data_IF_908536317929
#
_entry.id   IF_908536317929
#
_cell.length_a   1.000
_cell.length_b   1.000
_cell.length_c   1.000
_cell.angle_alpha   90.00
_cell.angle_beta   90.00
_cell.angle_gamma   90.00
#
_symmetry.space_group_name_H-M   'P 1'
#
loop_
_entity.id
_entity.type
_entity.pdbx_description
1 polymer ?
#
# COMPACT_ATOMS: atom_id res chain seq x y z
N UNK A 1 29.33 15.52 -17.85
CA UNK A 1 28.34 14.53 -18.10
C UNK A 1 28.14 14.35 -16.65
N UNK A 2 26.47 13.98 -15.94
CA UNK A 2 26.41 13.91 -14.41
C UNK A 2 26.59 12.26 -14.24
N UNK A 3 27.30 11.94 -13.23
CA UNK A 3 27.81 10.41 -13.21
C UNK A 3 26.94 9.89 -13.03
N UNK A 4 26.71 8.41 -13.46
CA UNK A 4 25.26 7.62 -13.33
C UNK A 4 24.73 7.50 -11.75
N UNK A 5 23.65 7.62 -11.54
CA UNK A 5 23.12 8.12 -10.38
C UNK A 5 23.71 6.91 -9.39
N UNK A 6 24.59 7.56 -8.19
CA UNK A 6 25.43 6.82 -7.35
C UNK A 6 24.04 5.91 -6.70
N UNK A 7 24.31 4.90 -6.61
CA UNK A 7 23.44 3.53 -6.12
C UNK A 7 23.71 3.89 -4.21
N UNK A 8 25.08 4.40 -3.90
CA UNK A 8 25.21 4.06 -2.45
C UNK A 8 26.12 5.05 -2.36
N UNK A 9 26.77 5.48 -1.32
CA UNK A 9 27.96 6.17 -1.34
C UNK A 9 29.30 5.87 -0.76
N UNK A 10 29.40 4.68 -1.16
CA UNK A 10 30.72 3.88 -0.79
C UNK A 10 31.98 4.22 -0.38
N UNK A 11 32.73 5.56 -0.53
CA UNK A 11 32.90 6.16 -0.03
C UNK A 11 33.02 6.76 1.74
N UNK A 12 32.06 7.32 1.88
CA UNK A 12 31.56 7.50 3.32
C UNK A 12 31.21 6.41 3.56
N UNK A 13 30.16 5.52 2.82
CA UNK A 13 30.05 4.26 3.85
C UNK A 13 31.24 3.70 4.22
N UNK A 14 32.70 2.85 3.92
CA UNK A 14 33.33 2.64 4.16
C UNK A 14 34.14 3.09 5.27
N UNK A 15 34.21 4.68 5.40
CA UNK A 15 35.23 5.57 6.02
C UNK A 15 36.65 6.00 5.41
N UNK A 16 36.55 5.36 4.29
CA UNK A 16 38.52 5.49 3.63
C UNK A 16 38.72 6.64 3.24
N UNK A 17 37.72 7.50 2.83
CA UNK A 17 38.18 8.79 2.06
C UNK A 17 36.92 9.65 1.43
N UNK A 18 37.14 10.79 1.28
CA UNK A 18 35.78 11.55 0.34
C UNK A 18 35.85 11.98 -0.93
N UNK A 19 34.75 11.79 -1.82
CA UNK A 19 35.43 11.89 -3.07
C UNK A 19 36.58 13.34 -3.80
N UNK A 20 36.29 14.23 -2.24
CA UNK A 20 36.73 15.36 -2.98
C UNK A 20 38.16 16.02 -2.48
N UNK A 21 38.77 15.19 -1.12
CA UNK A 21 39.50 15.34 -0.90
C UNK A 21 40.86 14.86 -1.12
N UNK A 22 41.81 15.21 -1.52
CA UNK A 22 42.93 14.75 -1.88
C UNK A 22 43.96 14.37 -0.59
N UNK A 23 44.40 13.00 -1.54
CA UNK A 23 45.34 12.30 -0.45
C UNK A 23 44.73 11.14 0.32
N UNK A 24 45.20 9.64 0.51
CA UNK A 24 44.78 9.45 1.25
C UNK A 24 45.35 8.86 2.72
N UNK A 25 44.97 8.78 3.60
CA UNK A 25 45.54 7.98 4.49
C UNK A 25 45.14 6.36 5.40
N UNK A 26 46.09 5.97 6.11
CA UNK A 26 45.61 4.50 5.94
C UNK A 26 44.51 4.41 7.46
N UNK A 27 43.84 3.42 7.10
CA UNK A 27 42.68 3.13 7.64
C UNK A 27 43.09 2.15 8.68
N UNK A 28 43.85 1.79 8.83
CA UNK A 28 43.85 1.20 10.53
C UNK A 28 44.45 1.50 11.72
N UNK A 29 44.03 1.35 12.75
CA UNK A 29 43.82 2.17 14.00
C UNK A 29 45.47 2.00 14.58
N UNK A 30 45.82 2.52 15.50
CA UNK A 30 46.45 3.06 16.66
C UNK A 30 45.70 1.87 18.13
N UNK A 31 46.64 1.81 18.94
CA UNK A 31 46.11 1.46 20.24
C UNK A 31 45.14 2.59 20.48
N UNK A 32 44.93 3.34 20.50
CA UNK A 32 43.77 4.64 20.89
C UNK A 32 42.34 4.24 20.30
N UNK A 33 42.06 3.24 19.69
CA UNK A 33 41.20 3.33 18.23
C UNK A 33 41.13 4.40 17.56
N UNK A 34 42.38 5.69 17.60
CA UNK A 34 42.50 6.36 16.32
C UNK A 34 42.64 6.05 15.37
N UNK A 35 42.51 6.18 13.79
CA UNK A 35 42.75 5.77 12.79
C UNK A 35 44.27 6.44 12.86
N UNK A 36 44.81 5.71 11.59
CA UNK A 36 46.40 6.49 11.80
C UNK A 36 46.13 7.13 10.64
N UNK A 37 47.29 7.96 10.99
CA UNK A 37 47.79 8.84 9.83
C UNK A 37 48.93 9.00 9.03
N UNK A 38 49.47 8.20 8.61
CA UNK A 38 50.19 7.47 7.72
C UNK A 38 49.55 7.71 6.33
N UNK A 39 50.53 8.64 5.30
CA UNK A 39 49.81 8.55 4.22
C UNK A 39 49.64 7.47 3.46
N UNK A 40 49.11 7.26 2.84
CA UNK A 40 49.05 5.76 1.72
C UNK A 40 49.93 6.62 -0.02
N UNK A 41 51.09 5.45 -0.65
CA UNK A 41 51.72 5.74 -1.35
C UNK A 41 50.88 6.67 -2.71
N UNK A 42 51.24 7.81 -3.17
CA UNK A 42 50.34 8.41 -4.11
C UNK A 42 49.94 7.21 -5.31
N UNK A 43 50.80 6.37 -5.59
CA UNK A 43 50.68 5.61 -6.53
C UNK A 43 49.17 4.38 -6.65
N UNK A 44 48.99 4.27 -5.19
CA UNK A 44 47.53 3.53 -4.72
C UNK A 44 46.58 4.61 -4.79
N UNK A 45 46.41 5.59 -4.93
CA UNK A 45 45.12 6.56 -4.39
C UNK A 45 44.41 6.61 -5.22
N UNK A 46 44.82 6.46 -6.77
CA UNK A 46 44.17 6.39 -7.98
C UNK A 46 43.36 4.72 -8.13
N UNK A 47 44.11 4.16 -7.95
CA UNK A 47 43.37 2.26 -7.40
C UNK A 47 42.42 2.11 -6.50
N UNK A 48 42.31 3.07 -5.30
CA UNK A 48 41.64 2.59 -4.52
C UNK A 48 40.40 3.67 -4.68
N UNK A 49 40.97 4.58 -5.13
CA UNK A 49 38.98 5.75 -6.02
C UNK A 49 38.57 4.92 -7.05
N UNK A 50 39.46 4.65 -7.71
CA UNK A 50 38.90 3.42 -9.30
C UNK A 50 38.03 2.37 -8.32
N UNK A 51 38.25 1.42 -7.28
CA UNK A 51 37.92 0.66 -6.82
C UNK A 51 36.28 1.31 -5.87
N UNK A 52 36.28 2.07 -5.72
CA UNK A 52 35.24 2.48 -4.68
C UNK A 52 34.48 3.21 -5.67
N UNK A 53 35.08 3.78 -6.64
CA UNK A 53 34.05 4.10 -8.19
C UNK A 53 33.18 3.11 -8.49
N UNK A 54 34.22 1.76 -8.70
CA UNK A 54 33.13 0.41 -8.81
C UNK A 54 32.20 0.17 -8.11
N UNK A 55 32.63 0.01 -7.06
CA UNK A 55 31.43 -0.25 -5.93
C UNK A 55 29.85 0.14 -5.96
N UNK A 56 30.50 1.91 -6.13
CA UNK A 56 29.05 2.98 -6.41
C UNK A 56 27.93 2.50 -7.66
N UNK A 57 28.56 1.45 -8.48
CA UNK A 57 27.76 1.39 -9.64
C UNK A 57 27.33 -0.02 -9.68
N UNK A 58 27.38 -0.79 -8.60
CA UNK A 58 27.00 -1.71 -8.14
C UNK A 58 26.56 -1.99 -6.89
N UNK A 59 25.25 -2.83 -6.69
CA UNK A 59 24.60 -3.00 -5.17
C UNK A 59 25.85 -2.97 -4.22
N UNK A 60 25.76 -2.92 -3.13
CA UNK A 60 26.16 -3.42 -2.02
C UNK A 60 27.11 -4.80 -1.41
N UNK A 61 25.79 -5.79 -1.79
CA UNK A 61 26.54 -6.93 -1.84
C UNK A 61 27.05 -7.27 -2.46
N UNK A 62 27.13 -6.72 -3.98
CA UNK A 62 28.16 -7.15 -5.52
C UNK A 62 29.40 -6.65 -5.46
N UNK A 63 29.41 -5.49 -4.12
CA UNK A 63 30.83 -4.99 -3.89
C UNK A 63 31.92 -5.77 -3.05
N UNK A 64 31.42 -6.55 -2.12
CA UNK A 64 32.14 -7.00 -1.35
C UNK A 64 33.04 -8.06 -1.75
N UNK A 65 33.17 -8.52 -3.31
CA UNK A 65 34.53 -9.52 -3.54
C UNK A 65 35.72 -8.27 -3.77
N UNK A 66 35.29 -6.86 -3.70
CA UNK A 66 36.34 -6.25 -4.13
C UNK A 66 37.04 -5.18 -2.59
N UNK A 67 36.34 -5.67 -1.63
CA UNK A 67 36.96 -5.39 -0.63
C UNK A 67 38.20 -5.84 0.19
N UNK A 68 38.52 -7.12 -0.15
CA UNK A 68 40.30 -7.46 -0.36
C UNK A 68 40.86 -7.06 -0.60
N UNK A 69 40.59 -6.52 -1.88
CA UNK A 69 41.79 -5.50 -2.51
C UNK A 69 42.20 -4.22 -2.21
N UNK A 70 40.91 -3.49 -1.62
CA UNK A 70 40.88 -1.88 -1.22
C UNK A 70 41.35 -2.31 0.21
N UNK A 71 41.75 -3.02 0.98
CA UNK A 71 42.24 -2.89 2.34
C UNK A 71 43.61 -3.65 2.11
N UNK A 72 44.05 -3.94 1.21
CA UNK A 72 45.74 -4.25 0.81
C UNK A 72 46.39 -2.69 0.34
N UNK A 73 45.09 -1.99 -0.54
CA UNK A 73 45.82 -0.64 -0.49
C UNK A 73 45.54 0.70 0.30
N UNK A 74 44.41 0.31 1.48
CA UNK A 74 45.07 1.49 2.35
C UNK A 74 45.47 1.07 3.89
N UNK A 75 45.83 0.04 4.23
CA UNK A 75 46.67 -0.30 5.01
C UNK A 75 48.48 0.02 5.22
N UNK A 76 48.66 0.36 5.25
CA UNK A 76 50.18 0.63 5.60
C UNK A 76 50.96 -0.70 5.62
N UNK A 77 51.69 -0.69 4.88
CA UNK A 77 52.39 -1.97 4.97
C UNK A 77 52.85 -2.43 6.05
N UNK A 78 54.09 -1.48 7.14
CA UNK A 78 55.17 -1.79 8.17
C UNK A 78 54.69 -2.02 9.01
N UNK A 79 52.86 -1.72 9.35
CA UNK A 79 52.21 -1.63 10.92
C UNK A 79 51.20 -2.24 11.29
N UNK A 80 50.07 -1.56 10.14
CA UNK A 80 48.80 -1.96 10.44
C UNK A 80 48.13 -3.26 9.10
N UNK A 81 48.88 -3.96 8.43
CA UNK A 81 49.01 -5.01 7.67
C UNK A 81 48.13 -6.33 8.38
N UNK A 82 48.46 -6.21 9.59
CA UNK A 82 48.12 -7.61 10.53
C UNK A 82 46.48 -7.21 10.75
N UNK A 83 46.30 -5.54 10.21
CA UNK A 83 44.54 -5.54 10.54
C UNK A 83 43.60 -5.86 9.49
N UNK A 84 44.20 -6.30 8.23
CA UNK A 84 43.43 -6.12 6.69
C UNK A 84 42.15 -7.14 7.38
N UNK A 85 42.02 -8.02 8.04
CA UNK A 85 41.07 -9.43 8.18
C UNK A 85 39.36 -8.43 8.87
N UNK A 86 40.29 -7.65 10.02
CA UNK A 86 39.43 -7.22 11.14
C UNK A 86 38.88 -5.97 10.29
N UNK A 87 39.71 -5.19 9.67
CA UNK A 87 38.94 -3.90 8.92
C UNK A 87 38.01 -4.54 7.44
N UNK A 88 38.23 -5.83 7.13
CA UNK A 88 37.23 -6.29 6.39
C UNK A 88 36.16 -6.82 6.84
N UNK A 89 36.10 -7.51 8.14
CA UNK A 89 34.94 -7.81 8.47
C UNK A 89 33.90 -6.49 8.72
N UNK A 90 34.39 -5.26 9.49
CA UNK A 90 33.78 -3.82 10.16
C UNK A 90 33.42 -3.46 8.59
N UNK A 91 33.71 -3.57 7.09
CA UNK A 91 32.97 -3.14 6.13
C UNK A 91 32.23 -4.39 5.48
N UNK A 92 32.26 -5.64 5.64
CA UNK A 92 31.48 -6.31 5.37
C UNK A 92 30.17 -6.24 6.76
N UNK A 93 30.49 -5.81 7.20
CA UNK A 93 29.10 -5.51 8.80
C UNK A 93 28.53 -4.36 8.30
N UNK A 94 28.76 -3.38 7.38
CA UNK A 94 28.67 -1.78 7.13
C UNK A 94 28.25 -2.58 5.90
N UNK A 95 28.40 -2.88 4.98
CA UNK A 95 27.69 -3.18 3.82
C UNK A 95 26.91 -3.83 4.37
N UNK A 96 26.29 -4.98 4.96
CA UNK A 96 25.31 -5.41 5.05
C UNK A 96 24.17 -4.70 5.39
N UNK A 97 24.57 -3.43 6.57
CA UNK A 97 23.97 -2.17 6.88
C UNK A 97 23.07 -1.05 5.49
N UNK A 98 24.23 -1.14 4.55
CA UNK A 98 23.90 -0.31 3.54
C UNK A 98 22.98 -1.24 2.08
N UNK A 99 22.94 -2.57 2.75
CA UNK A 99 22.11 -3.30 1.60
C UNK A 99 20.96 -3.57 2.18
N UNK A 100 20.49 -3.08 3.66
CA UNK A 100 19.61 -3.10 3.92
C UNK A 100 18.77 -2.09 3.44
N UNK A 101 19.54 -0.64 3.71
CA UNK A 101 18.61 0.62 3.28
C UNK A 101 19.02 0.68 1.85
N UNK A 102 19.46 0.07 0.81
CA UNK A 102 19.38 0.28 0.07
C UNK A 102 18.22 -0.54 -1.12
N UNK A 103 18.09 -1.72 -0.12
CA UNK A 103 16.95 -2.66 -0.75
C UNK A 103 15.50 -2.00 -0.39
N UNK A 104 15.50 -1.41 1.25
CA UNK A 104 14.60 -0.62 1.55
C UNK A 104 13.99 0.41 0.35
N UNK A 105 15.02 1.48 0.09
CA UNK A 105 15.15 2.50 -1.05
C UNK A 105 14.54 1.83 -2.40
N UNK A 106 15.19 1.08 -2.81
CA UNK A 106 15.15 0.63 -4.19
C UNK A 106 14.07 -0.10 -4.23
N UNK A 107 12.91 -0.93 -3.06
CA UNK A 107 11.57 -1.18 -3.08
C UNK A 107 10.62 0.17 -3.36
N UNK A 108 11.50 1.02 -2.67
CA UNK A 108 10.30 2.52 -2.37
C UNK A 108 10.22 3.11 -3.89
N UNK A 109 11.23 3.18 -4.68
CA UNK A 109 11.64 3.55 -5.96
C UNK A 109 10.51 2.46 -7.34
N UNK A 110 10.70 1.12 -6.81
CA UNK A 110 10.06 0.80 -7.50
C UNK A 110 8.41 0.92 -7.27
N UNK A 111 8.16 0.99 -5.86
CA UNK A 111 6.70 1.34 -5.64
C UNK A 111 6.37 2.48 -6.08
N UNK A 112 6.95 3.63 -6.17
CA UNK A 112 6.37 4.62 -6.88
C UNK A 112 6.67 4.79 -8.29
N UNK A 113 7.57 4.11 -8.86
CA UNK A 113 7.17 3.47 -10.17
C UNK A 113 5.53 3.11 -10.82
N UNK A 114 5.40 1.93 -9.35
CA UNK A 114 4.07 1.29 -9.70
C UNK A 114 2.99 2.77 -9.63
N UNK A 115 2.83 3.32 -8.44
CA UNK A 115 2.21 4.01 -8.24
C UNK A 115 1.97 4.71 -9.22
N UNK A 116 3.03 5.62 -9.60
CA UNK A 116 2.65 6.86 -11.17
C UNK A 116 2.24 6.27 -12.41
N UNK A 117 2.44 4.65 -12.94
CA UNK A 117 2.02 3.98 -13.81
C UNK A 117 0.44 3.63 -13.41
N UNK A 118 -0.35 3.58 -12.09
CA UNK A 118 -1.49 3.70 -11.73
C UNK A 118 -2.08 4.71 -11.69
N UNK A 119 -1.48 6.04 -11.30
CA UNK A 119 -2.20 7.06 -11.65
C UNK A 119 -2.09 7.33 -13.11
N UNK A 120 -1.50 7.10 -13.70
CA UNK A 120 -1.60 7.52 -15.26
C UNK A 120 -2.85 6.90 -15.83
N UNK A 121 -3.03 5.20 -15.94
CA UNK A 121 -3.92 5.03 -15.75
C UNK A 121 -5.64 5.03 -15.51
N UNK A 122 -5.33 5.51 -14.00
CA UNK A 122 -6.72 5.98 -13.48
C UNK A 122 -6.71 7.73 -14.04
N UNK A 123 -6.34 8.12 -14.68
CA UNK A 123 -6.18 9.65 -15.29
C UNK A 123 -7.06 9.18 -16.77
N UNK A 124 -5.90 8.17 -17.52
CA UNK A 124 -6.76 7.45 -19.06
C UNK A 124 -8.03 7.39 -18.58
N UNK A 125 -8.51 6.52 -17.73
CA UNK A 125 -9.95 6.11 -17.31
C UNK A 125 -11.05 7.34 -17.09
N UNK A 126 -10.28 8.31 -16.37
CA UNK A 126 -11.12 9.63 -16.00
C UNK A 126 -11.58 10.48 -16.98
N UNK A 127 -10.56 10.33 -17.98
CA UNK A 127 -10.43 10.93 -19.48
C UNK A 127 -11.91 10.30 -20.19
N UNK A 128 -11.37 9.15 -20.43
CA UNK A 128 -12.75 8.00 -21.26
C UNK A 128 -14.00 8.29 -20.72
N UNK A 129 -14.16 8.14 -19.50
CA UNK A 129 -15.59 8.48 -18.57
C UNK A 129 -15.79 10.05 -19.15
N UNK A 130 -15.18 10.60 -18.88
CA UNK A 130 -15.55 12.27 -19.32
C UNK A 130 -15.87 12.35 -21.09
N UNK A 131 -15.28 11.49 -21.46
CA UNK A 131 -15.75 11.07 -23.27
C UNK A 131 -16.86 10.83 -23.43
N UNK A 132 -16.85 9.57 -22.73
CA UNK A 132 -18.35 9.10 -22.85
C UNK A 132 -20.04 10.22 -22.18
N UNK A 133 -19.50 11.06 -21.25
CA UNK A 133 -20.24 11.96 -20.31
C UNK A 133 -20.80 13.03 -21.52
N UNK A 134 -19.62 13.78 -22.31
CA UNK A 134 -19.80 14.26 -23.47
C UNK A 134 -20.65 13.94 -24.56
N UNK A 135 -20.58 12.65 -25.02
CA UNK A 135 -21.65 12.09 -25.80
C UNK A 135 -22.64 11.91 -25.83
N UNK A 136 -22.64 11.29 -24.47
CA UNK A 136 -24.14 11.05 -23.79
C UNK A 136 -24.89 12.75 -23.59
N UNK A 137 -24.45 13.41 -23.47
CA UNK A 137 -25.20 15.02 -23.18
C UNK A 137 -25.13 15.14 -24.27
N UNK A 138 -24.42 14.91 -25.75
CA UNK A 138 -24.57 15.67 -27.05
C UNK A 138 -25.57 14.65 -27.29
N UNK A 139 -25.85 13.47 -27.28
CA UNK A 139 -26.56 12.63 -27.77
C UNK A 139 -28.19 13.32 -27.17
N UNK A 140 -28.33 13.66 -25.78
CA UNK A 140 -29.37 13.41 -24.95
C UNK A 140 -29.72 15.00 -25.80
N UNK A 141 -29.01 16.01 -25.96
CA UNK A 141 -29.36 17.63 -26.27
C UNK A 141 -30.10 17.33 -27.99
N UNK A 142 -29.28 16.37 -28.50
CA UNK A 142 -29.88 15.66 -29.71
C UNK A 142 -31.45 15.28 -29.62
N UNK A 143 -31.90 14.81 -28.93
CA UNK A 143 -32.72 14.09 -28.50
C UNK A 143 -33.76 15.24 -27.84
N UNK A 144 -33.44 15.74 -27.25
CA UNK A 144 -34.50 17.34 -26.29
C UNK A 144 -34.43 18.18 -27.80
N UNK A 145 -33.55 18.61 -28.53
CA UNK A 145 -33.80 19.20 -30.20
C UNK A 145 -34.85 18.80 -30.68
N UNK A 146 -34.61 17.55 -31.11
CA UNK A 146 -35.98 16.47 -31.63
C UNK A 146 -37.32 16.37 -31.26
N UNK A 147 -36.92 16.53 -29.93
CA UNK A 147 -38.34 16.70 -29.06
C UNK A 147 -39.14 17.78 -29.44
N UNK A 148 -38.34 18.89 -29.28
CA UNK A 148 -39.02 20.72 -29.30
C UNK A 148 -39.19 20.78 -30.63
N UNK A 149 -38.61 20.08 -31.45
CA UNK A 149 -39.22 20.50 -32.79
C UNK A 149 -40.26 19.51 -33.59
N UNK A 150 -40.75 18.24 -32.51
CA UNK A 150 -41.49 17.66 -32.81
C UNK A 150 -43.00 18.37 -31.98
N UNK A 151 -42.66 18.61 -30.97
CA UNK A 151 -43.78 19.93 -30.25
C UNK A 151 -44.00 20.35 -30.83
N UNK A 152 -42.89 21.42 -31.24
CA UNK A 152 -43.09 22.99 -31.84
C UNK A 152 -44.21 22.79 -33.41
N UNK A 153 -43.88 21.54 -33.87
CA UNK A 153 -44.63 20.89 -35.18
C UNK A 153 -46.14 21.06 -34.96
N UNK A 154 -46.14 20.26 -33.71
CA UNK A 154 -47.52 19.80 -33.30
C UNK A 154 -48.09 21.12 -32.95
N UNK A 155 -47.73 22.07 -32.25
CA UNK A 155 -48.49 22.74 -32.03
C UNK A 155 -48.54 24.47 -33.19
N UNK A 156 -47.98 24.15 -34.13
CA UNK A 156 -48.04 24.80 -34.98
C UNK A 156 -49.05 24.27 -36.27
N UNK A 157 -49.54 23.22 -36.01
CA UNK A 157 -50.44 22.09 -36.64
C UNK A 157 -51.91 23.04 -35.68
N UNK A 158 -51.80 22.50 -34.37
CA UNK A 158 -52.91 23.08 -33.89
C UNK A 158 -53.60 24.34 -34.29
N UNK A 159 -52.13 25.19 -33.86
CA UNK A 159 -52.83 26.99 -34.70
C UNK A 159 -53.52 26.81 -35.51
N UNK A 160 -52.76 26.05 -36.81
CA UNK A 160 -53.39 26.26 -38.34
C UNK A 160 -54.83 25.78 -38.30
N UNK A 161 -55.54 24.82 -37.20
CA UNK A 161 -56.83 24.27 -37.36
C UNK A 161 -57.61 24.48 -36.72
N UNK A 162 -56.83 25.84 -35.44
CA UNK A 162 -58.05 26.49 -34.76
C UNK A 162 -58.70 27.54 -35.72
N UNK A 163 -57.17 28.22 -36.56
CA UNK A 163 -57.48 28.79 -37.72
C UNK A 163 -58.34 28.66 -38.83
N UNK A 164 -58.26 27.42 -39.17
CA UNK A 164 -59.15 26.97 -40.13
C UNK A 164 -60.50 26.44 -39.67
N UNK A 165 -61.10 26.52 -38.19
CA UNK A 165 -62.12 26.10 -37.80
C UNK A 165 -62.71 27.98 -37.80
N UNK A 166 -62.53 28.63 -37.30
CA UNK A 166 -62.79 29.80 -37.38
C UNK A 166 -63.40 30.51 -38.33
N UNK A 167 -62.69 30.58 -39.58
CA UNK A 167 -62.64 30.78 -41.25
C UNK A 167 -63.67 29.93 -41.78
N UNK A 168 -63.99 28.80 -41.18
CA UNK A 168 -65.16 27.99 -41.35
C UNK A 168 -66.37 28.38 -40.92
N UNK A 169 -66.30 28.83 -39.62
CA UNK A 169 -67.71 29.20 -38.96
C UNK A 169 -67.68 30.74 -39.48
N UNK A 170 -66.85 31.27 -39.54
CA UNK A 170 -67.10 32.77 -40.52
C UNK A 170 -67.94 32.87 -41.63
N UNK A 171 -67.64 31.88 -42.80
CA UNK A 171 -68.05 31.27 -43.87
C UNK A 171 -69.72 30.74 -43.29
N UNK A 172 -69.99 30.02 -42.69
CA UNK A 172 -71.00 29.74 -42.66
C UNK A 172 -72.28 30.69 -42.13
N UNK A 173 -71.32 31.60 -41.06
CA UNK A 173 -72.16 32.70 -40.51
C UNK A 173 -72.76 33.80 -41.96
N UNK A 174 -71.64 33.85 -43.00
CA UNK A 174 -71.95 34.36 -44.19
C UNK A 174 -72.80 33.99 -44.94
N UNK A 175 -73.04 32.47 -45.04
CA UNK A 175 -73.94 32.30 -45.97
C UNK A 175 -75.18 32.22 -45.27
N UNK A 176 -75.75 31.97 -44.04
CA UNK A 176 -76.95 32.02 -43.50
C UNK A 176 -77.04 33.29 -43.47
N UNK A 177 -76.53 34.49 -43.41
CA UNK A 177 -76.78 35.69 -43.51
C UNK A 177 -77.26 36.49 -45.05
N UNK A 178 -76.70 35.72 -45.74
CA UNK A 178 -76.58 36.05 -47.29
C UNK A 178 -78.03 35.15 -47.58
N UNK A 179 -78.41 34.28 -47.11
CA UNK A 179 -79.76 33.10 -47.30
C UNK A 179 -80.94 34.14 -47.36
N UNK A 180 -80.61 34.60 -45.52
CA UNK A 180 -81.53 35.90 -45.05
C UNK A 180 -81.90 36.95 -45.91
N UNK A 181 -80.70 37.70 -46.38
CA UNK A 181 -80.85 38.97 -47.36
C UNK A 181 -81.99 38.70 -48.79
N UNK A 182 -81.53 37.14 -49.11
CA UNK A 182 -82.13 36.36 -51.18
C UNK A 182 -83.91 36.43 -50.31
N UNK A 183 -84.04 35.81 -49.12
CA UNK A 183 -85.52 35.73 -48.64
C UNK A 183 -86.50 36.90 -48.41
N UNK A 184 -85.57 38.10 -48.34
CA UNK A 184 -86.30 39.56 -47.78
C UNK A 184 -86.30 40.19 -49.10
N UNK A 185 -85.83 39.68 -50.10
CA UNK A 185 -85.46 40.63 -51.47
C UNK A 185 -86.68 40.06 -52.16
N UNK A 186 -87.00 38.90 -52.35
CA UNK A 186 -88.44 38.39 -52.75
C UNK A 186 -89.52 38.83 -52.19
N UNK A 187 -89.60 38.92 -50.91
CA UNK A 187 -90.83 39.45 -50.60
C UNK A 187 -91.20 41.42 -50.43
N UNK A 188 -90.60 41.65 -51.30
CA UNK A 188 -90.24 43.29 -51.32
C UNK A 188 -90.62 43.27 -52.60
N UNK A 189 -90.74 42.54 -53.66
CA UNK A 189 -90.86 42.21 -55.00
C UNK A 189 -92.49 42.06 -55.21
N UNK A 190 -93.25 41.12 -54.09
CA UNK A 190 -94.43 41.20 -54.21
C UNK A 190 -95.39 41.91 -53.79
N UNK A 191 -94.63 42.52 -52.98
CA UNK A 191 -95.78 43.88 -52.72
C UNK A 191 -95.88 44.95 -53.39
N UNK A 192 -95.04 45.40 -53.90
CA UNK A 192 -95.17 46.39 -55.28
C UNK A 192 -96.19 46.05 -56.40
N UNK A 193 -96.93 44.60 -56.82
CA UNK A 193 -97.22 44.14 -57.76
C UNK A 193 -98.82 44.18 -57.67
N UNK A 194 -99.05 44.23 -56.17
CA UNK A 194 -100.39 44.15 -55.90
C UNK A 194 -101.10 45.74 -55.53
N UNK A 195 -100.53 46.73 -55.35
CA UNK A 195 -100.30 48.27 -54.93
C UNK A 195 -101.18 48.72 -56.39
N UNK A 196 -101.24 48.47 -57.84
CA UNK A 196 -101.31 49.20 -58.91
C UNK A 196 -102.64 48.39 -59.47
N UNK A 197 -103.18 47.43 -58.89
CA UNK A 197 -104.68 47.20 -59.81
C UNK A 197 -105.87 47.54 -58.66
N UNK A 198 -105.78 48.60 -57.39
CA UNK A 198 -106.95 48.73 -56.55
C UNK A 198 -107.52 50.42 -56.49
N UNK A 199 -107.59 51.09 -57.74
CA UNK A 199 -108.40 51.60 -58.15
C UNK A 199 -109.69 51.28 -59.26
N UNK A 200 -110.57 50.66 -58.52
CA UNK A 200 -112.10 50.97 -59.12
C UNK A 200 -113.10 50.51 -58.70
N UNK A 201 -114.02 50.62 -57.44
CA UNK A 201 -115.50 49.91 -57.24
C UNK A 201 -115.89 48.63 -57.34
N UNK A 202 -115.84 48.65 -55.81
CA UNK A 202 -116.89 48.28 -54.74
C UNK A 202 -118.11 47.77 -55.22
N UNK A 203 -118.21 46.00 -55.76
CA UNK A 203 -119.81 46.11 -55.01
C UNK A 203 -119.24 44.01 -55.06
N UNK A 204 -118.27 43.86 -53.92
CA UNK A 204 -117.82 42.23 -53.59
C UNK A 204 -117.90 42.30 -51.86
N UNK A 205 -118.61 42.72 -51.34
CA UNK A 205 -117.80 43.03 -49.53
C UNK A 205 -118.64 41.75 -48.70
N UNK A 206 -119.60 41.23 -49.76
CA UNK A 206 -119.77 39.55 -49.03
C UNK A 206 -119.20 38.29 -49.11
N UNK A 207 -118.31 38.49 -50.46
CA UNK A 207 -117.54 37.29 -50.48
C UNK A 207 -116.05 37.60 -50.77
N UNK A 208 -115.57 38.34 -50.18
CA UNK A 208 -114.42 38.94 -49.65
C UNK A 208 -114.04 38.64 -48.11
N UNK A 209 -114.88 38.27 -46.98
CA UNK A 209 -114.63 38.15 -46.01
C UNK A 209 -114.75 36.45 -46.29
N UNK A 210 -114.76 35.35 -47.27
CA UNK A 210 -114.65 34.21 -46.97
C UNK A 210 -113.57 33.39 -47.74
N UNK A 211 -112.72 34.60 -48.53
CA UNK A 211 -111.66 34.31 -49.40
C UNK A 211 -110.57 34.79 -48.11
N UNK A 212 -110.52 35.83 -47.53
CA UNK A 212 -109.57 36.22 -46.11
C UNK A 212 -109.89 35.27 -45.44
N UNK A 213 -110.83 34.17 -45.00
CA UNK A 213 -110.58 33.34 -44.16
C UNK A 213 -109.89 32.11 -44.58
N UNK A 214 -109.76 31.98 -46.22
CA UNK A 214 -109.29 31.09 -46.69
C UNK A 214 -107.57 31.45 -47.08
N UNK A 215 -107.11 32.57 -46.89
CA UNK A 215 -105.80 32.82 -46.87
C UNK A 215 -105.17 32.80 -45.49
N UNK A 216 -105.91 33.27 -44.95
CA UNK A 216 -105.23 33.56 -43.13
C UNK A 216 -105.05 31.72 -42.59
N UNK A 217 -106.19 30.64 -43.48
CA UNK A 217 -106.30 29.42 -42.92
C UNK A 217 -104.94 28.97 -43.84
N UNK A 218 -104.74 29.39 -44.69
CA UNK A 218 -103.59 28.82 -45.59
C UNK A 218 -102.07 29.79 -44.44
N UNK A 219 -101.73 30.76 -44.31
CA UNK A 219 -100.77 31.20 -43.69
C UNK A 219 -100.80 30.45 -42.11
N UNK A 220 -102.07 30.11 -41.87
CA UNK A 220 -101.96 29.43 -40.20
C UNK A 220 -101.37 28.29 -40.49
N UNK A 221 -101.18 27.69 -41.95
CA UNK A 221 -101.21 26.11 -41.76
C UNK A 221 -99.39 26.18 -42.69
N UNK A 222 -99.32 27.19 -43.07
CA UNK A 222 -97.79 27.25 -43.56
C UNK A 222 -96.51 27.58 -42.10
N UNK A 223 -97.40 28.90 -41.30
CA UNK A 223 -96.91 28.81 -40.07
C UNK A 223 -96.79 27.13 -39.18
N UNK A 224 -97.81 26.93 -39.06
CA UNK A 224 -97.81 25.45 -38.87
C UNK A 224 -96.70 24.63 -39.02
N UNK A 225 -96.37 24.46 -40.38
CA UNK A 225 -95.13 24.01 -41.05
C UNK A 225 -94.05 24.33 -40.61
N UNK A 226 -93.75 25.78 -40.65
CA UNK A 226 -92.63 26.43 -40.12
C UNK A 226 -91.96 25.86 -38.39
N UNK A 227 -93.16 26.22 -37.96
CA UNK A 227 -93.10 26.27 -35.96
C UNK A 227 -93.00 24.34 -36.19
N UNK A 228 -93.30 23.22 -37.17
CA UNK A 228 -93.03 22.33 -36.69
C UNK A 228 -91.44 21.40 -37.39
N UNK A 229 -90.63 22.58 -38.51
CA UNK A 229 -89.72 22.46 -38.83
C UNK A 229 -88.97 22.93 -37.56
N UNK A 230 -89.27 24.58 -37.10
CA UNK A 230 -88.30 24.62 -35.88
C UNK A 230 -88.41 23.48 -34.61
N UNK A 231 -89.30 23.00 -34.24
CA UNK A 231 -89.25 22.10 -33.49
C UNK A 231 -88.76 20.88 -33.39
N UNK A 232 -88.20 20.38 -34.80
CA UNK A 232 -87.49 19.22 -35.56
C UNK A 232 -86.28 20.10 -35.33
N UNK A 233 -85.94 20.70 -35.53
CA UNK A 233 -84.68 22.01 -35.36
C UNK A 233 -83.93 22.22 -33.84
N UNK A 234 -85.23 22.20 -32.87
CA UNK A 234 -84.82 22.01 -31.56
C UNK A 234 -84.57 21.01 -30.68
N UNK A 235 -85.27 19.83 -31.34
CA UNK A 235 -85.41 18.52 -30.62
C UNK A 235 -83.47 18.24 -31.58
N UNK A 236 -83.62 18.38 -32.37
CA UNK A 236 -81.99 18.31 -33.10
C UNK A 236 -81.09 18.79 -32.19
N UNK A 237 -81.10 20.01 -31.93
CA UNK A 237 -80.08 20.61 -31.24
C UNK A 237 -80.10 19.92 -29.50
N UNK A 238 -81.25 19.42 -29.19
CA UNK A 238 -81.18 18.72 -27.91
C UNK A 238 -80.66 17.43 -27.46
N UNK A 239 -80.79 16.57 -28.87
CA UNK A 239 -80.04 15.35 -29.27
C UNK A 239 -78.70 16.02 -29.23
N UNK A 240 -78.08 17.02 -30.26
CA UNK A 240 -76.77 17.11 -29.87
C UNK A 240 -76.31 17.38 -29.06
N UNK A 241 -77.00 18.55 -28.00
CA UNK A 241 -76.67 18.89 -26.18
C UNK A 241 -76.32 17.88 -25.58
N UNK A 242 -77.63 16.55 -25.65
CA UNK A 242 -76.92 15.54 -24.65
C UNK A 242 -76.07 14.25 -25.49
N UNK A 243 -75.83 14.56 -26.46
CA UNK A 243 -74.41 13.76 -27.20
C UNK A 243 -73.34 15.16 -26.28
N UNK A 244 -73.03 16.21 -26.59
CA UNK A 244 -71.94 16.51 -26.13
C UNK A 244 -71.72 16.26 -24.60
N UNK A 245 -72.87 16.99 -23.92
CA UNK A 245 -72.70 16.05 -22.45
C UNK A 245 -72.46 14.90 -21.97
N UNK A 246 -72.41 14.11 -22.77
CA UNK A 246 -72.24 12.71 -22.70
C UNK A 246 -70.69 12.84 -22.89
N UNK A 247 -70.40 13.17 -23.68
CA UNK A 247 -68.83 13.21 -24.25
C UNK A 247 -68.40 13.99 -23.05
N UNK A 248 -68.09 15.06 -22.59
CA UNK A 248 -67.72 15.59 -21.27
C UNK A 248 -68.22 14.72 -20.29
N UNK A 249 -69.18 14.22 -19.80
CA UNK A 249 -68.76 13.07 -18.60
C UNK A 249 -67.80 11.90 -18.60
N UNK A 250 -67.88 11.31 -20.11
CA UNK A 250 -67.19 10.32 -20.35
C UNK A 250 -65.46 11.20 -20.22
N UNK A 251 -65.09 12.24 -20.55
CA UNK A 251 -63.57 13.49 -21.07
C UNK A 251 -63.83 12.86 -18.94
N UNK A 252 -64.87 13.85 -18.48
CA UNK A 252 -64.47 13.87 -16.82
C UNK A 252 -64.22 12.55 -16.20
N UNK A 253 -64.53 10.91 -16.84
CA UNK A 253 -64.20 10.49 -16.25
C UNK A 253 -62.68 9.84 -16.49
N UNK A 254 -62.03 9.77 -17.78
CA UNK A 254 -60.65 9.74 -18.04
C UNK A 254 -60.09 11.07 -17.31
N UNK A 255 -60.50 11.96 -16.95
CA UNK A 255 -59.32 12.86 -16.37
C UNK A 255 -59.35 12.38 -14.99
N UNK A 256 -60.45 12.12 -14.23
CA UNK A 256 -60.33 11.38 -12.94
C UNK A 256 -59.63 10.25 -12.86
N UNK A 257 -59.64 9.11 -13.88
CA UNK A 257 -58.63 8.00 -14.04
C UNK A 257 -57.38 8.28 -13.56
N UNK A 258 -57.05 9.74 -15.18
CA UNK A 258 -55.48 10.42 -15.03
C UNK A 258 -55.16 10.96 -13.52
N UNK A 259 -56.00 11.60 -13.17
CA UNK A 259 -55.74 11.73 -11.55
C UNK A 259 -55.22 10.64 -10.67
N UNK A 260 -56.00 9.71 -10.38
CA UNK A 260 -55.82 8.51 -9.44
C UNK A 260 -54.38 8.54 -10.01
N UNK A 261 -53.98 7.71 -11.08
CA UNK A 261 -52.64 7.42 -11.41
C UNK A 261 -51.65 8.17 -11.26
N UNK A 262 -51.84 9.64 -11.54
CA UNK A 262 -50.84 10.77 -11.37
C UNK A 262 -50.38 10.72 -9.67
N UNK A 263 -51.72 10.63 -8.96
CA UNK A 263 -51.62 10.26 -7.15
C UNK A 263 -50.72 8.75 -6.71
N UNK A 264 -51.27 7.81 -7.81
CA UNK A 264 -50.25 6.81 -7.65
C UNK A 264 -48.85 6.67 -7.67
N UNK A 265 -48.61 7.32 -9.22
CA UNK A 265 -46.88 7.28 -9.61
C UNK A 265 -46.51 8.54 -8.57
N UNK A 266 -46.89 9.25 -8.09
CA UNK A 266 -46.51 10.43 -7.34
C UNK A 266 -45.88 9.80 -5.79
N UNK A 267 -46.90 8.77 -5.37
CA UNK A 267 -47.16 8.03 -3.94
C UNK A 267 -45.52 6.86 -4.14
N UNK A 268 -46.13 6.57 -5.37
CA UNK A 268 -44.39 5.63 -5.47
C UNK A 268 -42.97 6.22 -5.78
N UNK A 269 -43.08 7.90 -6.33
CA UNK A 269 -41.40 8.25 -6.55
C UNK A 269 -41.74 8.57 -5.53
N UNK A 270 -42.39 9.10 -4.17
CA UNK A 270 -41.90 9.55 -2.78
C UNK A 270 -41.36 8.46 -1.94
N UNK A 271 -42.00 7.07 -2.30
CA UNK A 271 -41.79 5.76 -1.74
C UNK A 271 -39.95 5.49 -2.17
N UNK A 272 -39.69 5.49 -3.36
CA UNK A 272 -38.89 5.53 -4.00
C UNK A 272 -37.32 6.06 -3.46
N UNK A 273 -37.76 7.77 -3.30
CA UNK A 273 -37.11 8.61 -2.90
C UNK A 273 -36.62 8.47 -1.47
N UNK A 274 -37.67 8.16 -0.63
CA UNK A 274 -36.86 7.43 0.76
C UNK A 274 -36.34 6.16 0.45
N UNK A 275 -36.46 5.25 -0.13
CA UNK A 275 -35.71 4.31 -0.54
C UNK A 275 -34.27 4.22 -0.62
N UNK A 276 -34.34 5.16 -1.79
CA UNK A 276 -32.71 5.91 -2.25
C UNK A 276 -31.86 6.94 -0.91
N UNK A 277 -32.59 7.65 -0.59
CA UNK A 277 -32.26 8.08 0.98
C UNK A 277 -31.79 6.82 2.68
N UNK A 278 -32.27 6.42 2.45
CA UNK A 278 -32.28 5.03 3.16
C UNK A 278 -31.05 4.18 2.63
N UNK A 279 -31.28 3.67 1.47
CA UNK A 279 -29.59 3.02 1.18
C UNK A 279 -28.36 4.38 0.94
N UNK A 280 -28.55 5.29 0.61
CA UNK A 280 -27.81 6.09 0.94
C UNK A 280 -27.26 6.32 2.00
N UNK A 281 -28.09 6.63 3.43
CA UNK A 281 -27.48 6.39 4.89
C UNK A 281 -26.53 5.40 5.05
N UNK A 282 -27.13 3.98 4.77
CA UNK A 282 -26.52 2.93 4.94
C UNK A 282 -25.21 2.54 4.08
N UNK A 283 -25.00 3.00 3.24
CA UNK A 283 -24.19 3.00 1.88
C UNK A 283 -22.97 4.07 3.03
N UNK A 284 -23.25 4.99 3.49
CA UNK A 284 -22.52 6.14 4.43
C UNK A 284 -22.01 5.47 5.34
N UNK A 285 -22.81 4.62 6.13
CA UNK A 285 -22.65 4.00 7.16
C UNK A 285 -21.68 2.51 6.83
N UNK A 286 -21.58 2.00 6.17
CA UNK A 286 -20.88 0.94 5.61
C UNK A 286 -19.18 1.69 4.83
N UNK A 287 -19.67 2.43 4.70
CA UNK A 287 -17.75 2.57 4.11
C UNK A 287 -17.67 3.75 5.15
N UNK A 288 -17.46 4.24 6.11
CA UNK A 288 -17.25 4.30 7.44
C UNK A 288 -16.89 3.59 8.50
N UNK A 289 -17.57 1.80 8.07
CA UNK A 289 -17.05 0.84 9.00
C UNK A 289 -16.38 0.29 8.57
N UNK A 290 -16.12 0.36 7.04
CA UNK A 290 -14.61 0.09 6.13
C UNK A 290 -13.63 0.55 6.83
N UNK A 291 -13.34 2.13 6.74
CA UNK A 291 -12.66 3.14 6.61
C UNK A 291 -12.00 1.96 8.30
N UNK A 292 -12.89 2.53 9.13
CA UNK A 292 -12.29 1.80 10.57
C UNK A 292 -11.57 1.11 10.38
N UNK A 293 -11.80 -0.45 9.96
CA UNK A 293 -11.30 -2.02 9.68
C UNK A 293 -10.14 -1.61 9.02
N UNK A 294 -10.11 -0.65 8.02
CA UNK A 294 -8.97 -0.57 7.25
C UNK A 294 -7.87 0.55 8.36
N UNK A 295 -7.74 1.13 9.26
CA UNK A 295 -7.48 1.55 9.80
C UNK A 295 -6.72 0.79 11.20
N UNK A 296 -7.75 -0.20 12.18
CA UNK A 296 -7.41 -1.21 12.21
C UNK A 296 -6.63 -2.54 12.22
N UNK A 297 -6.92 -2.55 11.01
CA UNK A 297 -6.11 -3.28 10.43
C UNK A 297 -4.62 -3.20 10.08
N UNK A 298 -4.60 -1.95 9.74
CA UNK A 298 -2.70 -1.01 9.39
C UNK A 298 -2.62 -1.20 10.80
N UNK A 299 -3.40 -0.85 11.89
CA UNK A 299 -2.55 -0.87 13.43
C UNK A 299 -2.39 -2.08 13.53
N UNK A 300 -2.61 -3.12 13.60
CA UNK A 300 -3.11 -4.66 13.69
C UNK A 300 -1.18 -5.34 13.02
N UNK A 301 -1.22 -4.39 11.61
CA UNK A 301 0.12 -5.00 10.89
C UNK A 301 1.21 -4.38 11.02
N UNK A 302 1.12 -3.33 11.99
CA UNK A 302 2.25 -2.15 12.69
C UNK A 302 3.07 -3.04 13.43
N UNK A 303 1.82 -3.48 14.52
CA UNK A 303 2.19 -4.40 15.63
C UNK A 303 2.65 -5.45 14.90
N UNK A 304 2.36 -5.98 14.28
CA UNK A 304 3.23 -7.48 13.89
C UNK A 304 4.13 -7.27 13.66
N UNK A 305 4.63 -6.23 12.64
CA UNK A 305 6.15 -6.12 12.00
C UNK A 305 6.78 -5.68 13.26
N UNK A 306 6.55 -4.75 14.28
CA UNK A 306 7.40 -4.50 15.44
C UNK A 306 7.81 -6.01 16.45
N UNK A 307 6.44 -6.34 16.77
CA UNK A 307 6.91 -7.58 17.24
C UNK A 307 7.43 -8.81 16.65
N UNK A 308 7.67 -9.11 15.10
CA UNK A 308 8.55 -10.12 14.30
C UNK A 308 10.02 -8.99 14.61
N UNK A 309 10.00 -7.97 14.55
CA UNK A 309 11.55 -7.32 14.64
C UNK A 309 11.92 -7.83 16.18
N UNK A 310 11.20 -7.80 17.54
CA UNK A 310 11.20 -8.04 18.91
C UNK A 310 11.59 -9.58 18.86
N UNK A 311 10.79 -9.81 18.05
CA UNK A 311 11.17 -11.48 17.96
C UNK A 311 12.61 -11.90 17.42
N UNK A 312 13.21 -11.56 16.42
CA UNK A 312 14.77 -11.45 15.46
C UNK A 312 15.62 -11.07 16.67
N UNK A 313 15.30 -10.00 16.77
CA UNK A 313 16.57 -9.09 17.92
C UNK A 313 16.67 -10.22 19.52
N UNK A 314 15.35 -11.19 19.64
CA UNK A 314 15.95 -11.77 20.71
C UNK A 314 16.47 -13.01 20.49
N UNK A 315 15.98 -13.45 19.02
CA UNK A 315 16.35 -14.86 18.49
C UNK A 315 18.47 -14.52 18.09
N UNK A 316 18.65 -13.30 17.87
CA UNK A 316 20.01 -13.05 17.53
C UNK A 316 20.75 -12.87 19.27
N UNK A 317 19.96 -12.56 20.00
CA UNK A 317 20.76 -12.66 21.17
C UNK A 317 20.76 -14.06 21.77
N UNK A 318 19.98 -14.84 21.78
CA UNK A 318 19.73 -16.33 22.11
C UNK A 318 20.94 -17.03 21.04
N UNK A 319 21.33 -16.77 20.04
CA UNK A 319 22.49 -17.29 19.55
C UNK A 319 24.16 -17.13 19.84
N UNK A 320 24.15 -15.54 20.45
CA UNK A 320 25.08 -15.17 21.10
C UNK A 320 25.61 -15.54 22.18
N UNK A 321 24.26 -16.12 22.82
CA UNK A 321 24.72 -16.68 24.75
C UNK A 321 25.06 -18.05 24.10
N UNK A 322 24.40 -18.94 23.04
CA UNK A 322 24.76 -20.05 22.53
C UNK A 322 26.60 -20.21 22.21
N UNK A 323 26.54 -19.47 21.57
CA UNK A 323 28.07 -19.03 21.23
C UNK A 323 29.17 -18.85 22.67
N UNK A 324 28.80 -17.84 23.58
CA UNK A 324 29.44 -17.71 24.50
C UNK A 324 29.27 -18.99 25.54
N UNK A 325 28.22 -19.87 25.52
CA UNK A 325 28.00 -20.74 26.34
C UNK A 325 29.02 -22.58 25.85
N UNK A 326 28.99 -21.78 24.40
CA UNK A 326 29.83 -23.30 23.60
C UNK A 326 31.24 -22.33 24.47
N UNK A 327 32.08 -21.35 23.71
CA UNK A 327 33.24 -21.00 24.35
C UNK A 327 34.01 -21.22 25.65
N UNK A 328 32.40 -20.94 26.56
CA UNK A 328 32.67 -21.28 28.42
C UNK A 328 32.94 -22.76 28.27
N UNK A 329 32.31 -23.69 27.81
CA UNK A 329 32.74 -25.36 27.64
C UNK A 329 33.76 -25.57 27.29
N UNK A 330 34.22 -25.29 26.28
CA UNK A 330 35.51 -25.45 25.47
C UNK A 330 36.58 -24.77 26.87
N UNK A 331 36.21 -23.75 27.12
CA UNK A 331 37.16 -23.40 27.80
C UNK A 331 37.31 -24.12 29.46
N UNK A 332 36.30 -24.43 30.26
CA UNK A 332 36.18 -25.28 31.11
C UNK A 332 36.87 -26.54 30.84
N UNK A 333 36.55 -27.57 29.66
CA UNK A 333 37.69 -28.70 29.19
C UNK A 333 39.25 -28.16 29.24
N UNK A 334 39.04 -27.39 28.59
CA UNK A 334 40.81 -27.09 28.72
C UNK A 334 41.30 -26.66 29.86
N UNK A 335 40.77 -25.95 31.13
CA UNK A 335 40.98 -25.65 32.27
C UNK A 335 41.08 -27.30 33.12
N UNK A 336 40.34 -28.36 32.45
CA UNK A 336 40.18 -29.69 33.25
C UNK A 336 41.23 -30.55 32.90
N UNK A 337 41.54 -30.07 31.48
CA UNK A 337 42.60 -31.19 31.12
C UNK A 337 43.78 -30.78 31.58
N UNK A 338 43.74 -29.72 31.20
CA UNK A 338 45.52 -28.81 32.33
C UNK A 338 45.32 -29.18 33.68
N UNK A 339 44.45 -28.94 34.35
CA UNK A 339 44.18 -29.49 35.76
C UNK A 339 44.17 -30.95 35.95
N UNK A 340 44.22 -32.06 35.00
CA UNK A 340 44.82 -33.36 35.37
C UNK A 340 46.24 -33.40 34.52
N UNK A 341 46.35 -32.92 34.31
CA UNK A 341 48.18 -32.67 33.82
C UNK A 341 48.93 -32.22 35.05
N UNK A 342 48.50 -31.13 35.64
CA UNK A 342 49.59 -30.74 36.58
C UNK A 342 48.85 -31.65 37.94
N UNK A 343 47.99 -32.58 37.72
CA UNK A 343 47.85 -33.52 39.00
C UNK A 343 48.66 -34.77 38.62
N UNK A 344 49.14 -34.99 37.83
CA UNK A 344 49.92 -35.89 37.19
C UNK A 344 51.25 -35.82 37.00
N UNK A 345 51.67 -34.63 37.04
CA UNK A 345 53.16 -34.06 36.96
C UNK A 345 52.99 -34.04 38.91
N UNK A 346 52.25 -33.74 39.57
CA UNK A 346 52.63 -33.64 40.87
C UNK A 346 52.57 -34.85 41.38
N UNK A 347 51.94 -36.20 41.05
CA UNK A 347 52.62 -37.28 41.34
C UNK A 347 53.42 -37.91 40.91
N UNK A 348 54.15 -37.59 39.65
CA UNK A 348 55.40 -37.94 39.64
C UNK A 348 56.55 -37.34 40.14
N UNK A 349 56.73 -36.16 40.44
CA UNK A 349 57.32 -34.81 41.44
C UNK A 349 56.90 -35.75 43.10
N UNK A 350 56.04 -36.15 43.06
CA UNK A 350 55.96 -36.93 44.74
C UNK A 350 56.69 -38.31 44.66
N UNK A 351 56.61 -39.14 43.43
CA UNK A 351 57.70 -39.93 43.68
C UNK A 351 58.41 -39.75 43.37
N UNK A 352 59.16 -39.00 42.89
CA UNK A 352 60.95 -38.75 42.73
C UNK A 352 61.02 -38.20 43.71
N UNK A 353 60.16 -37.27 44.75
CA UNK A 353 60.60 -37.03 46.12
C UNK A 353 60.68 -38.54 47.27
N UNK A 354 59.96 -39.24 46.98
CA UNK A 354 59.89 -40.36 47.63
C UNK A 354 61.07 -41.42 47.26
N UNK A 355 61.41 -41.61 46.09
CA UNK A 355 62.79 -42.42 45.79
C UNK A 355 64.14 -41.94 46.13
N UNK A 356 64.35 -40.44 46.08
CA UNK A 356 65.11 -39.32 46.48
C UNK A 356 65.08 -39.75 48.59
N UNK A 357 63.94 -39.75 48.81
CA UNK A 357 64.39 -39.76 50.18
C UNK A 357 64.78 -41.33 50.58
N UNK A 358 64.15 -42.51 50.04
CA UNK A 358 64.64 -43.98 50.20
C UNK A 358 66.35 -43.70 49.42
N UNK A 359 66.81 -43.12 48.44
CA UNK A 359 68.05 -43.32 48.48
C UNK A 359 68.89 -42.46 49.42
N UNK A 360 68.29 -41.62 49.79
CA UNK A 360 69.15 -40.83 50.97
C UNK A 360 69.03 -41.78 51.94
N UNK A 361 68.25 -42.21 52.59
CA UNK A 361 68.14 -43.31 53.76
C UNK A 361 69.07 -44.29 52.98
N UNK A 362 69.76 -45.20 52.23
CA UNK A 362 70.54 -46.32 51.76
C UNK A 362 71.58 -45.19 51.96
N UNK A 363 71.99 -44.10 51.35
CA UNK A 363 73.19 -43.79 51.46
C UNK A 363 73.69 -43.08 53.02
N UNK A 364 72.94 -42.87 54.01
CA UNK A 364 73.14 -42.85 55.09
C UNK A 364 73.35 -44.27 56.03
N UNK A 365 73.10 -45.20 55.81
CA UNK A 365 72.74 -46.86 56.47
C UNK A 365 74.31 -47.05 56.06
N UNK A 366 74.61 -46.41 54.20
CA UNK A 366 75.72 -47.02 53.41
C UNK A 366 77.17 -46.75 54.19
N UNK A 367 76.73 -45.33 54.54
CA UNK A 367 78.22 -44.44 55.15
C UNK A 367 77.85 -44.57 56.83
N UNK A 368 77.22 -45.07 57.45
CA UNK A 368 77.18 -46.12 59.14
C UNK A 368 78.28 -47.14 58.83
N UNK A 369 77.86 -47.90 58.07
CA UNK A 369 78.54 -49.17 57.51
C UNK A 369 80.31 -48.99 56.89
N UNK A 370 79.97 -47.73 56.63
CA UNK A 370 81.91 -47.11 55.94
C UNK A 370 82.25 -46.83 57.14
N UNK A 371 81.31 -46.11 58.10
CA UNK A 371 82.18 -45.01 59.43
C UNK A 371 82.59 -46.54 60.41
N UNK A 372 81.91 -47.69 60.43
CA UNK A 372 81.90 -48.51 61.24
C UNK A 372 83.49 -49.84 60.40
N UNK A 373 83.48 -49.83 59.47
CA UNK A 373 84.89 -50.29 59.16
C UNK A 373 86.09 -49.16 58.92
N UNK A 374 85.90 -47.61 58.91
CA UNK A 374 87.12 -47.32 59.04
C UNK A 374 87.32 -47.21 60.49
N UNK A 375 86.15 -47.59 61.95
CA UNK A 375 86.71 -47.60 63.09
C UNK A 375 87.64 -48.54 63.12
N UNK A 376 86.92 -49.75 62.73
CA UNK A 376 87.72 -51.33 63.02
C UNK A 376 89.32 -51.41 62.25
N UNK A 377 89.13 -50.83 60.72
CA UNK A 377 90.55 -50.78 60.18
C UNK A 377 91.82 -49.54 61.28
N UNK A 378 91.23 -48.88 61.74
CA UNK A 378 91.79 -47.86 63.05
C UNK A 378 92.46 -48.76 64.06
N UNK A 379 91.37 -49.64 64.17
CA UNK A 379 91.79 -50.26 65.34
C UNK A 379 92.72 -51.19 65.45
N UNK A 380 92.16 -51.80 63.91
CA UNK A 380 93.66 -52.87 63.24
C UNK A 380 95.39 -51.94 63.38
N UNK A 381 94.97 -51.22 62.67
CA UNK A 381 95.99 -50.14 62.46
C UNK A 381 96.70 -49.48 63.65
N UNK A 382 95.72 -49.47 64.75
CA UNK A 382 96.69 -49.44 66.14
C UNK A 382 96.94 -50.78 67.18
N UNK A 383 96.46 -51.79 66.36
CA UNK A 383 97.10 -53.22 67.16
C UNK A 383 97.89 -53.36 66.52
N UNK A 384 98.45 -53.15 65.05
CA UNK A 384 99.37 -53.46 63.99
C UNK A 384 100.35 -52.51 65.08
N UNK A 385 100.49 -51.27 64.58
CA UNK A 385 101.39 -50.06 66.03
C UNK A 385 102.14 -50.64 66.90
N UNK A 386 100.84 -51.23 67.71
CA UNK A 386 101.27 -52.00 69.20
C UNK A 386 102.01 -53.06 69.11
N UNK A 387 101.52 -53.83 67.87
CA UNK A 387 102.79 -55.11 68.07
C UNK A 387 103.72 -54.89 67.21
N UNK A 388 103.89 -53.35 66.38
CA UNK A 388 105.08 -53.23 65.49
C UNK A 388 106.15 -52.68 67.00
N UNK A 389 105.60 -52.04 67.48
CA UNK A 389 106.22 -51.05 68.57
C UNK A 389 106.94 -52.17 69.80
N UNK A 390 106.02 -53.38 70.07
CA UNK A 390 106.58 -54.30 70.70
C UNK A 390 107.57 -55.26 70.09
N UNK A 391 107.76 -55.51 68.78
CA UNK A 391 108.65 -56.10 67.97
C UNK A 391 110.02 -55.05 67.80
N UNK A 392 109.83 -53.79 67.95
CA UNK A 392 110.62 -53.10 67.99
C UNK A 392 111.52 -52.77 69.20
N UNK A 393 111.13 -53.01 70.29
CA UNK A 393 111.07 -52.97 71.71
C UNK A 393 112.30 -54.19 71.81
N UNK A 394 111.14 -55.98 71.73
CA UNK A 394 112.31 -56.68 72.00
C UNK A 394 113.06 -56.92 70.82
N UNK A 395 113.34 -55.88 69.42
CA UNK A 395 114.23 -56.43 68.88
C UNK A 395 115.76 -55.55 69.27
N UNK A 396 114.95 -54.25 70.10
CA UNK A 396 115.72 -53.02 70.93
C UNK A 396 116.05 -53.90 72.29
N UNK A 397 115.43 -54.76 73.14
CA UNK A 397 116.58 -55.75 74.13
C UNK A 397 116.97 -56.67 73.35
N UNK A 398 117.13 -57.07 72.21
CA UNK A 398 117.63 -58.42 71.67
C UNK A 398 118.79 -58.11 71.60
N UNK A 399 119.09 -56.71 70.83
CA UNK A 399 120.00 -56.19 69.93
C UNK A 399 120.91 -55.90 72.10
N UNK A 400 120.38 -55.52 72.75
CA UNK A 400 120.91 -54.82 74.37
C UNK A 400 120.92 -56.22 74.78
N UNK A 401 120.90 -57.48 74.13
CA UNK A 401 121.48 -58.53 75.14
C UNK A 401 122.72 -59.33 74.18
N UNK A 402 122.61 -58.94 73.15
CA UNK A 402 124.11 -58.85 72.02
C UNK A 402 125.17 -58.10 72.15
N UNK A 403 124.43 -56.70 72.83
CA UNK A 403 126.10 -55.84 72.94
C UNK A 403 125.94 -56.53 74.74
N UNK A 404 125.82 -57.12 75.43
CA UNK A 404 125.80 -57.19 76.86
C UNK A 404 126.65 -59.10 76.88
N UNK A 405 126.73 -59.73 75.50
CA UNK A 405 127.28 -61.10 75.31
C UNK A 405 128.89 -60.44 74.78
N UNK A 406 129.72 -59.32 74.57
CA UNK A 406 130.63 -59.05 74.45
C UNK A 406 131.65 -58.41 75.43
N UNK A 407 131.09 -58.23 77.02
CA UNK A 407 132.05 -58.17 77.61
C UNK A 407 132.21 -59.29 78.61
N UNK A 408 132.81 -60.51 78.20
CA UNK A 408 133.29 -61.51 78.57
C UNK A 408 134.83 -61.77 78.13
#
# INVERSE_FOLDING_TARGET
>A
MAPPSRIWDAYRTLGITNPNKAGLTCVGEIRHGKRCRWDIPSDDEPQVRSILNKMETKAPFDARPLLKRLGRLTLCEDYHRSQLMDKLKEWEDVIEDAEKFWQRAFLQVKARKVALKMLEKERDRTSQLEQEIARWKSGEQVNIATLVSVVKAEAEAVEENILRQETEKKLQDSQAHAKKMSDNHQAVLGYWNDLIRTSQYKDKEAQTMLEKHAETVKELLDTKHLFSTCQGECEQLRIDINKQNSIFDLNGAELDKLKVNHTEMSTSMEQLTVQVRAKGRTNGRLKAELAQITDERDLSLKEKVDLKTQLDYANGTIDLLKLSLAEEGASSIALSDSRQQLEQELRLENQKLMDLKQSKSQLEDDHAVLAEQELELKSQLSNEQSTSAKLQQSLEDAILKLTSSEDR
#
